data_IF_009868073040
#
_entry.id   IF_009868073040
#
_cell.length_a   1.000
_cell.length_b   1.000
_cell.length_c   1.000
_cell.angle_alpha   90.00
_cell.angle_beta   90.00
_cell.angle_gamma   90.00
#
_symmetry.space_group_name_H-M   'P 1'
#
loop_
_entity.id
_entity.type
_entity.pdbx_description
1 polymer ?
#
# COMPACT_ATOMS: atom_id res chain seq x y z
N UNK A 1 -12.03 -27.27 -2.72
CA UNK A 1 -13.09 -25.91 -3.24
C UNK A 1 -14.19 -26.17 -2.73
N UNK A 2 -15.06 -25.79 -2.03
CA UNK A 2 -16.37 -26.15 -2.22
C UNK A 2 -17.09 -25.00 -3.18
N UNK A 3 -18.26 -25.32 -3.97
CA UNK A 3 -18.98 -24.79 -5.01
C UNK A 3 -19.77 -23.34 -4.50
N UNK A 4 -20.33 -23.64 -3.20
CA UNK A 4 -20.54 -22.48 -2.77
C UNK A 4 -20.16 -21.25 -2.23
N UNK A 5 -18.49 -21.18 -2.29
CA UNK A 5 -18.12 -19.91 -2.11
C UNK A 5 -17.23 -19.52 -3.42
N UNK A 6 -17.78 -20.14 -4.56
CA UNK A 6 -17.07 -19.10 -5.94
C UNK A 6 -18.30 -18.10 -6.46
N UNK A 7 -18.37 -17.24 -5.93
CA UNK A 7 -19.30 -16.18 -6.08
C UNK A 7 -18.55 -15.13 -6.86
N UNK A 8 -18.75 -14.03 -7.48
CA UNK A 8 -18.34 -12.79 -8.32
C UNK A 8 -17.73 -12.22 -7.27
N UNK A 9 -17.83 -12.00 -5.67
CA UNK A 9 -17.75 -11.17 -4.97
C UNK A 9 -16.97 -11.92 -4.58
N UNK A 10 -16.52 -12.85 -4.01
CA UNK A 10 -15.45 -13.90 -3.44
C UNK A 10 -14.04 -13.67 -4.15
N UNK A 11 -14.73 -14.12 -5.64
CA UNK A 11 -13.64 -13.50 -6.29
C UNK A 11 -12.84 -12.16 -6.40
N UNK A 12 -13.87 -11.28 -6.46
CA UNK A 12 -13.05 -9.93 -6.60
C UNK A 12 -12.63 -9.87 -5.53
N UNK A 13 -13.23 -10.16 -4.07
CA UNK A 13 -11.74 -10.01 -2.77
C UNK A 13 -11.25 -10.75 -2.75
N UNK A 14 -10.80 -11.94 -3.26
CA UNK A 14 -9.54 -12.65 -3.35
C UNK A 14 -8.38 -11.98 -4.34
N UNK A 15 -8.98 -11.48 -4.86
CA UNK A 15 -8.32 -10.70 -5.81
C UNK A 15 -7.47 -9.23 -5.32
N UNK A 16 -8.35 -8.23 -4.65
CA UNK A 16 -7.82 -7.34 -3.72
C UNK A 16 -7.19 -7.96 -2.93
N UNK A 17 -7.37 -9.39 -1.89
CA UNK A 17 -6.67 -9.89 -0.88
C UNK A 17 -5.02 -10.02 -1.74
N UNK A 18 -5.05 -11.02 -2.76
CA UNK A 18 -3.91 -11.48 -3.46
C UNK A 18 -2.78 -10.76 -3.91
N UNK A 19 -3.48 -9.14 -4.11
CA UNK A 19 -2.42 -8.12 -5.02
C UNK A 19 -1.56 -7.40 -3.63
N UNK A 20 -2.62 -7.31 -2.24
CA UNK A 20 -2.12 -6.52 -1.17
C UNK A 20 -1.19 -7.22 -0.68
N UNK A 21 -1.14 -8.60 -0.63
CA UNK A 21 -0.98 -9.40 0.27
C UNK A 21 0.91 -10.18 -0.93
N UNK A 22 0.72 -9.76 -2.39
CA UNK A 22 1.87 -9.27 -3.04
C UNK A 22 2.66 -8.19 -2.78
N UNK A 23 1.86 -7.04 -2.34
CA UNK A 23 2.48 -5.54 -1.83
C UNK A 23 3.15 -5.85 -0.31
N UNK A 24 2.37 -6.66 0.71
CA UNK A 24 2.68 -6.79 2.23
C UNK A 24 3.91 -7.90 1.87
N UNK A 25 4.21 -8.65 1.11
CA UNK A 25 5.45 -9.67 0.82
C UNK A 25 6.71 -8.37 0.76
N UNK A 26 6.57 -7.68 0.09
CA UNK A 26 7.40 -5.98 -0.08
C UNK A 26 7.75 -5.36 1.00
N UNK A 27 6.77 -5.36 1.77
CA UNK A 27 6.83 -4.16 2.58
C UNK A 27 7.62 -5.31 4.04
N UNK A 28 7.36 -6.62 3.94
CA UNK A 28 8.51 -7.64 4.76
C UNK A 28 9.62 -7.34 5.08
N UNK A 29 10.08 -6.66 2.75
CA UNK A 29 11.97 -6.67 3.40
C UNK A 29 11.91 -4.99 3.35
N UNK A 30 11.49 -4.26 3.98
CA UNK A 30 11.41 -3.06 4.52
C UNK A 30 11.25 -3.07 5.68
N UNK A 31 10.72 -4.04 6.42
CA UNK A 31 10.57 -4.17 8.02
C UNK A 31 11.72 -4.99 8.63
N UNK A 32 12.29 -5.88 7.67
CA UNK A 32 13.63 -6.58 7.68
C UNK A 32 15.11 -5.71 7.99
N UNK A 33 14.95 -4.74 6.99
CA UNK A 33 16.08 -3.70 7.13
C UNK A 33 15.72 -2.62 8.23
N UNK A 34 14.81 -2.80 9.31
CA UNK A 34 14.44 -2.16 10.66
C UNK A 34 13.50 -0.83 9.98
N UNK A 35 12.60 -0.95 9.03
CA UNK A 35 12.13 0.09 8.41
C UNK A 35 10.60 -0.59 8.59
N UNK A 36 10.23 0.66 9.82
CA UNK A 36 8.43 0.38 10.42
C UNK A 36 8.07 1.28 10.06
N UNK A 37 6.75 1.11 9.29
CA UNK A 37 6.08 2.44 8.76
C UNK A 37 5.08 2.25 10.02
N UNK A 38 4.65 3.55 10.39
CA UNK A 38 3.67 4.13 11.53
C UNK A 38 2.07 4.14 10.78
N UNK A 39 2.10 4.45 9.25
CA UNK A 39 0.91 4.71 8.45
C UNK A 39 1.54 4.17 6.80
N UNK A 40 0.51 3.98 5.96
CA UNK A 40 0.17 3.82 4.72
C UNK A 40 -0.27 4.33 3.95
N UNK A 41 0.40 5.18 3.10
CA UNK A 41 -0.51 6.28 1.87
C UNK A 41 -0.57 5.30 1.04
N UNK A 42 -2.26 5.50 0.48
CA UNK A 42 -2.37 4.70 -0.56
C UNK A 42 -2.81 5.86 -1.48
N UNK A 43 -2.40 5.41 -3.18
CA UNK A 43 -2.72 6.60 -4.16
C UNK A 43 -3.06 5.78 -5.90
N UNK A 44 -4.04 6.09 -6.32
CA UNK A 44 -4.40 5.50 -7.43
C UNK A 44 -5.80 4.95 -7.16
N UNK A 45 -6.18 4.27 -8.21
CA UNK A 45 -7.35 3.31 -8.90
C UNK A 45 -7.97 2.99 -7.54
N UNK A 46 -7.17 1.75 -6.93
CA UNK A 46 -7.63 1.06 -5.86
C UNK A 46 -7.91 1.71 -4.63
N UNK A 47 -6.93 2.97 -4.16
CA UNK A 47 -7.38 3.98 -3.44
C UNK A 47 -8.70 4.55 -3.12
N UNK A 48 -9.71 4.37 -3.98
CA UNK A 48 -10.60 4.71 -4.21
C UNK A 48 -11.69 3.98 -3.33
N UNK A 49 -11.80 2.71 -3.53
CA UNK A 49 -12.37 1.66 -2.84
C UNK A 49 -12.55 1.42 -1.35
N UNK A 50 -13.54 2.00 -0.49
CA UNK A 50 -12.97 2.03 1.00
C UNK A 50 -13.12 0.11 1.69
N UNK A 51 -13.50 -0.71 0.39
CA UNK A 51 -13.04 -2.13 1.15
C UNK A 51 -11.51 -2.47 0.54
N UNK A 52 -11.45 -1.83 -0.30
CA UNK A 52 -9.53 -2.24 -0.59
C UNK A 52 -8.81 -1.16 0.46
N UNK A 53 -8.93 -0.13 0.87
CA UNK A 53 -8.24 0.65 2.03
C UNK A 53 -8.37 -0.44 3.36
N UNK A 54 -9.59 -0.89 3.46
CA UNK A 54 -9.92 -2.01 4.89
C UNK A 54 -8.75 -2.87 4.69
N UNK A 55 -9.08 -3.85 3.16
CA UNK A 55 -8.35 -4.70 3.06
C UNK A 55 -6.86 -4.82 3.09
N UNK A 56 -6.09 -3.23 2.74
CA UNK A 56 -4.68 -3.22 2.84
C UNK A 56 -4.46 -2.78 4.29
N UNK A 57 -4.97 -1.94 5.32
CA UNK A 57 -5.09 -1.94 6.64
C UNK A 57 -4.88 -3.06 7.16
N UNK A 58 -5.71 -3.65 7.01
CA UNK A 58 -5.69 -5.46 7.91
C UNK A 58 -4.55 -6.23 7.80
N UNK A 59 -4.02 -6.37 6.36
CA UNK A 59 -3.06 -6.79 5.94
C UNK A 59 -1.58 -6.48 6.19
N UNK A 60 -1.45 -5.55 5.74
CA UNK A 60 -0.28 -4.43 6.50
C UNK A 60 -0.12 -4.04 7.98
N UNK A 61 -0.97 -4.31 8.59
CA UNK A 61 -1.25 -4.11 10.29
C UNK A 61 -0.81 -2.93 10.61
N UNK A 62 -1.05 -1.87 9.59
CA UNK A 62 -0.98 -0.73 10.45
C UNK A 62 -1.39 0.63 9.67
N UNK A 63 -2.32 1.25 10.14
CA UNK A 63 -2.93 2.03 9.38
C UNK A 63 -2.86 2.46 7.66
N UNK A 64 -3.72 3.07 7.41
CA UNK A 64 -4.08 3.57 5.98
C UNK A 64 -4.52 4.55 5.68
N UNK A 65 -3.93 5.45 4.96
CA UNK A 65 -4.80 6.63 4.08
C UNK A 65 -4.59 7.12 2.57
N UNK A 66 -5.77 8.45 2.07
CA UNK A 66 -5.20 8.46 0.93
C UNK A 66 -4.30 10.12 1.01
N UNK A 67 -3.83 9.98 0.12
CA UNK A 67 -4.04 11.85 -0.59
C UNK A 67 -4.75 12.02 -0.86
N UNK A 68 -5.18 13.35 -0.87
CA UNK A 68 -6.40 14.67 -0.71
C UNK A 68 -6.30 14.25 -2.47
N UNK A 69 -5.27 14.62 -3.43
CA UNK A 69 -5.19 14.56 -4.97
C UNK A 69 -4.50 12.75 -5.05
N UNK A 70 -5.91 12.11 -6.18
CA UNK A 70 -5.74 11.08 -6.60
C UNK A 70 -4.51 10.53 -7.17
N UNK A 71 -4.23 11.99 -8.25
CA UNK A 71 -2.73 12.09 -8.67
C UNK A 71 -1.23 11.87 -8.32
N UNK A 72 -1.21 11.09 -7.14
CA UNK A 72 0.05 10.89 -6.45
C UNK A 72 1.42 11.12 -7.07
N UNK A 73 1.56 10.43 -8.53
CA UNK A 73 2.50 10.86 -9.39
C UNK A 73 3.20 11.84 -9.66
N UNK A 74 1.67 12.27 -10.59
CA UNK A 74 1.93 13.98 -10.96
C UNK A 74 1.88 14.70 -10.20
N UNK A 75 1.82 14.68 -8.77
CA UNK A 75 2.17 15.23 -7.42
C UNK A 75 3.56 15.40 -7.02
N UNK A 76 3.73 14.30 -7.32
CA UNK A 76 5.49 13.41 -7.00
C UNK A 76 6.58 14.60 -7.83
N UNK A 77 6.15 14.39 -9.49
CA UNK A 77 6.79 15.01 -10.33
C UNK A 77 6.73 16.62 -10.27
N UNK A 78 5.41 17.43 -10.15
CA UNK A 78 5.24 18.68 -9.86
C UNK A 78 6.44 18.90 -8.81
N UNK A 79 6.48 18.32 -7.83
CA UNK A 79 7.38 18.89 -6.68
C UNK A 79 8.95 18.80 -6.57
N UNK A 80 9.29 17.35 -7.65
CA UNK A 80 10.90 17.33 -8.08
C UNK A 80 11.08 18.41 -9.10
N UNK A 81 10.00 19.28 -10.09
CA UNK A 81 10.22 19.86 -10.61
C UNK A 81 10.35 21.44 -9.74
N UNK A 82 9.58 21.44 -9.20
CA UNK A 82 9.53 22.74 -7.97
C UNK A 82 10.82 22.54 -7.62
N UNK A 83 11.18 21.63 -6.52
CA UNK A 83 12.38 21.89 -6.05
C UNK A 83 13.76 22.16 -7.01
N UNK A 84 13.96 21.28 -8.10
CA UNK A 84 14.90 21.60 -9.33
C UNK A 84 14.60 23.43 -9.45
N UNK A 85 13.82 23.85 -9.98
CA UNK A 85 13.12 25.44 -10.26
C UNK A 85 13.86 26.42 -9.14
N UNK A 86 13.80 26.03 -7.99
CA UNK A 86 13.83 26.94 -6.71
C UNK A 86 15.45 27.38 -6.45
N UNK A 87 15.85 25.58 -6.54
CA UNK A 87 17.30 25.03 -6.81
C UNK A 87 18.20 26.32 -7.67
N UNK A 88 17.82 26.52 -8.97
CA UNK A 88 18.27 26.76 -9.68
C UNK A 88 17.97 28.71 -9.71
N UNK A 89 16.85 29.36 -9.16
CA UNK A 89 16.81 30.52 -8.90
C UNK A 89 18.18 30.85 -7.42
N UNK A 90 18.74 30.23 -6.99
CA UNK A 90 19.18 30.46 -5.45
C UNK A 90 18.48 30.18 -4.51
N UNK A 91 17.12 29.83 -4.95
CA UNK A 91 16.16 29.69 -3.35
C UNK A 91 16.34 28.59 -2.58
N UNK A 92 17.01 28.12 -1.82
CA UNK A 92 17.36 26.48 -1.56
C UNK A 92 15.81 26.22 -0.27
N UNK A 93 15.20 25.12 -0.89
CA UNK A 93 13.89 24.59 -0.32
C UNK A 93 14.28 22.81 0.02
N UNK A 94 13.90 22.31 0.59
CA UNK A 94 13.83 21.11 1.08
C UNK A 94 12.27 20.14 0.69
N UNK A 95 12.41 19.00 0.07
CA UNK A 95 11.48 17.95 -0.30
C UNK A 95 10.70 17.86 1.04
N UNK A 96 11.16 18.13 2.50
CA UNK A 96 10.52 18.08 3.65
C UNK A 96 9.24 19.24 3.28
N UNK A 97 10.15 20.69 3.32
CA UNK A 97 9.05 21.35 3.01
C UNK A 97 8.06 21.46 2.20
N UNK A 98 8.26 21.26 1.01
CA UNK A 98 7.05 20.88 -0.15
C UNK A 98 6.38 20.19 -0.11
N UNK A 99 6.83 19.00 0.93
CA UNK A 99 5.95 18.26 0.98
C UNK A 99 5.30 18.17 1.97
N UNK A 100 5.21 18.42 2.56
CA UNK A 100 4.15 19.49 3.94
C UNK A 100 3.51 20.76 3.91
N UNK A 101 3.70 21.22 2.35
CA UNK A 101 3.29 22.26 2.01
C UNK A 101 2.30 21.99 1.24
N UNK A 102 2.60 20.93 0.08
CA UNK A 102 1.50 20.29 -1.00
C UNK A 102 0.94 18.98 -0.52
N UNK A 103 1.61 17.79 0.01
CA UNK A 103 0.52 16.96 -0.03
C UNK A 103 -0.23 17.29 1.11
N UNK A 104 -1.29 17.02 1.16
CA UNK A 104 -2.76 16.79 1.76
C UNK A 104 -3.02 15.41 2.20
N UNK A 105 -3.64 14.95 3.44
CA UNK A 105 -4.11 13.91 3.54
C UNK A 105 -6.03 13.91 3.73
N UNK A 106 -6.23 13.09 2.97
CA UNK A 106 -7.80 12.66 3.57
C UNK A 106 -8.51 11.99 4.45
N UNK A 107 -8.24 12.31 5.78
CA UNK A 107 -8.81 11.78 7.30
C UNK A 107 -9.87 10.68 6.95
N UNK A 108 -10.78 11.84 5.70
CA UNK A 108 -12.16 10.56 6.08
C UNK A 108 -11.70 9.60 5.07
N UNK A 109 -10.56 8.68 4.47
CA UNK A 109 -10.09 7.54 4.53
C UNK A 109 -9.52 6.82 5.00
N UNK A 110 -9.39 7.57 6.36
CA UNK A 110 -8.70 6.78 6.61
C UNK A 110 -9.17 4.98 7.38
N UNK A 111 -7.99 4.16 7.26
CA UNK A 111 -8.68 2.87 7.93
C UNK A 111 -7.80 2.10 8.69
N UNK A 112 -8.23 1.72 9.56
CA UNK A 112 -7.59 1.15 10.97
C UNK A 112 -7.56 -0.63 10.66
N UNK A 113 -6.43 -1.12 11.32
CA UNK A 113 -6.32 -2.95 10.80
C UNK A 113 -7.53 -3.53 12.25
N UNK A 114 -7.93 -4.03 11.38
CA UNK A 114 -9.13 -5.03 12.71
C UNK A 114 -8.31 -6.19 13.14
N UNK A 115 -7.94 -6.19 14.38
CA UNK A 115 -7.19 -6.88 15.49
C UNK A 115 -7.71 -8.32 14.76
N UNK A 116 -8.81 -8.80 15.03
CA UNK A 116 -9.68 -10.29 14.47
C UNK A 116 -9.40 -10.76 13.44
N UNK A 117 -8.61 -10.13 12.13
CA UNK A 117 -8.10 -10.28 11.15
C UNK A 117 -6.71 -10.78 11.02
N UNK A 118 -5.77 -10.36 12.15
CA UNK A 118 -4.32 -10.52 12.32
C UNK A 118 -3.96 -11.90 11.74
N UNK A 119 -4.11 -12.97 12.67
CA UNK A 119 -4.40 -14.26 12.75
C UNK A 119 -4.06 -14.33 11.04
N UNK A 120 -5.27 -14.23 10.55
CA UNK A 120 -5.74 -15.05 9.43
C UNK A 120 -5.00 -14.64 7.99
N UNK A 121 -4.83 -13.05 8.57
CA UNK A 121 -3.81 -12.42 7.66
C UNK A 121 -2.19 -12.35 7.73
N UNK A 122 -1.67 -13.03 8.71
CA UNK A 122 -0.40 -13.64 9.00
C UNK A 122 0.09 -14.92 8.87
N UNK A 123 -0.80 -16.06 8.85
CA UNK A 123 -1.07 -16.95 7.90
C UNK A 123 -1.55 -17.36 6.19
N UNK A 124 -2.01 -16.13 6.06
CA UNK A 124 -2.11 -16.24 4.57
C UNK A 124 -1.32 -15.41 3.77
N UNK A 125 -0.04 -14.72 4.36
CA UNK A 125 1.37 -14.14 3.76
C UNK A 125 2.30 -14.81 4.10
N UNK A 126 2.39 -15.56 5.38
CA UNK A 126 3.65 -16.89 5.12
C UNK A 126 3.01 -18.10 3.84
N UNK A 127 1.89 -18.63 3.70
CA UNK A 127 1.92 -19.86 2.91
C UNK A 127 1.42 -19.13 1.31
N UNK A 128 1.72 -17.60 1.31
CA UNK A 128 1.58 -16.84 -0.31
C UNK A 128 3.50 -17.07 -0.17
N UNK A 129 4.58 -16.95 0.47
CA UNK A 129 5.99 -16.91 0.26
C UNK A 129 6.04 -18.04 0.34
N UNK A 130 5.86 -19.03 0.70
CA UNK A 130 6.05 -20.13 0.91
C UNK A 130 5.61 -20.99 -0.31
N UNK A 131 4.55 -20.65 -1.04
CA UNK A 131 3.64 -20.95 -2.43
C UNK A 131 5.10 -20.19 -3.63
N UNK A 132 5.47 -19.07 -3.36
CA UNK A 132 6.77 -18.44 -4.04
C UNK A 132 7.97 -18.79 -4.42
N UNK A 133 8.45 -18.80 -2.99
CA UNK A 133 9.80 -19.50 -3.10
C UNK A 133 9.78 -21.31 -3.80
N UNK A 134 8.37 -21.81 -3.36
CA UNK A 134 8.22 -23.19 -4.23
C UNK A 134 7.82 -23.08 -5.51
N UNK A 135 7.40 -22.06 -6.04
CA UNK A 135 7.41 -22.17 -7.58
C UNK A 135 8.46 -21.21 -8.18
N UNK A 136 9.45 -20.41 -7.72
CA UNK A 136 11.07 -20.04 -7.77
C UNK A 136 11.95 -21.12 -8.06
N UNK A 137 11.76 -22.19 -7.02
CA UNK A 137 12.76 -23.39 -7.21
C UNK A 137 12.03 -24.51 -8.03
N UNK A 138 10.86 -24.60 -8.73
CA UNK A 138 10.46 -25.36 -9.80
C UNK A 138 10.27 -24.44 -10.91
N UNK A 139 11.54 -23.39 -11.57
CA UNK A 139 11.18 -22.69 -12.74
C UNK A 139 9.86 -22.27 -13.12
N UNK A 140 8.92 -21.96 -12.14
CA UNK A 140 7.91 -21.38 -12.50
C UNK A 140 7.67 -19.85 -12.70
N UNK A 141 8.58 -19.02 -11.93
CA UNK A 141 8.25 -17.65 -11.85
C UNK A 141 10.20 -17.70 -11.66
#
# INVERSE_FOLDING_TARGET
>A
MKTETMTPAHLARATMEGVTLGLAYGLSRFRELGIQPAEIRLTGGGSKSPVWRQIAADIFGVPTICLASAEGAALGAALQAAYASQAALGHPTTFRELSEKFVKLDESTRAKPNSDHKQLYTDLLTRQGDLTRRLHAADYL
#
